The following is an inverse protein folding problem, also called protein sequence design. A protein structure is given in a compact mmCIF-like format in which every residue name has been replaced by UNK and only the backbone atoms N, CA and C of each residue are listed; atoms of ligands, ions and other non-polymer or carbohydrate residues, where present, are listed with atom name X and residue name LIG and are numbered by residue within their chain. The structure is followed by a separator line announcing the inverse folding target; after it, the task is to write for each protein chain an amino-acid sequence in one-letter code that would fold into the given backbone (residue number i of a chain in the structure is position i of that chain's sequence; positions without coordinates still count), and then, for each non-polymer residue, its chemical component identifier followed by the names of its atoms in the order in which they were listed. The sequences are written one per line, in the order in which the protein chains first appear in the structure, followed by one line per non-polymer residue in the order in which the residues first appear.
data_IF_822929107830
#
_entry.id   IF_822929107830
#
_cell.length_a   1.000
_cell.length_b   1.000
_cell.length_c   1.000
_cell.angle_alpha   90.00
_cell.angle_beta   90.00
_cell.angle_gamma   90.00
#
_symmetry.space_group_name_H-M   'P 1'
#
loop_
_entity.id
_entity.type
_entity.pdbx_description
1 polymer ?
#
# COMPACT_ATOMS: atom_id res chain seq x y z
N UNK A 1 -22.56 25.63 0.94
CA UNK A 1 -21.41 25.69 1.43
C UNK A 1 -20.88 24.06 2.23
N UNK A 2 -19.85 23.83 1.01
CA UNK A 2 -19.37 22.28 1.48
C UNK A 2 -18.51 22.11 3.02
N UNK A 3 -19.18 21.21 3.05
CA UNK A 3 -18.72 21.15 4.49
C UNK A 3 -17.42 20.43 4.78
N UNK A 4 -16.24 20.72 5.31
CA UNK A 4 -15.25 19.81 6.07
C UNK A 4 -15.14 19.15 7.16
N UNK A 5 -14.46 18.02 6.81
CA UNK A 5 -14.55 17.05 8.43
C UNK A 5 -13.02 17.10 8.85
N UNK A 6 -12.62 17.71 10.11
CA UNK A 6 -11.16 17.01 10.61
C UNK A 6 -11.43 15.67 10.90
N UNK A 7 -10.34 15.34 10.38
CA UNK A 7 -9.94 13.97 10.21
C UNK A 7 -8.43 13.48 10.55
N UNK A 8 -8.13 12.67 11.70
CA UNK A 8 -6.92 13.07 12.13
C UNK A 8 -5.96 11.77 10.89
N UNK A 9 -5.00 12.65 10.80
CA UNK A 9 -3.84 11.64 9.91
C UNK A 9 -2.42 10.91 10.29
N UNK A 10 -2.20 10.25 10.01
CA UNK A 10 -1.13 9.43 10.56
C UNK A 10 0.24 9.03 9.37
N UNK A 11 1.00 9.80 8.52
CA UNK A 11 1.72 9.25 7.47
C UNK A 11 2.68 8.61 7.91
N UNK A 12 2.92 7.26 7.42
CA UNK A 12 4.04 6.50 7.54
C UNK A 12 4.78 6.49 6.48
N UNK A 13 6.22 6.47 6.54
CA UNK A 13 6.73 5.59 5.03
C UNK A 13 7.66 4.45 5.31
N UNK A 14 7.23 3.77 4.53
CA UNK A 14 8.07 2.31 4.60
C UNK A 14 9.21 2.26 3.33
N UNK A 15 9.97 1.12 3.62
CA UNK A 15 10.66 1.33 2.16
C UNK A 15 10.67 -0.42 1.52
N UNK A 16 10.19 -1.29 2.30
CA UNK A 16 9.74 -2.60 1.76
C UNK A 16 8.46 -3.05 2.25
N UNK A 17 7.91 -3.68 1.26
CA UNK A 17 6.61 -4.44 1.83
C UNK A 17 6.30 -5.47 2.93
N UNK A 18 7.75 -6.09 3.10
CA UNK A 18 7.92 -7.03 4.41
C UNK A 18 7.82 -6.08 5.26
N UNK A 19 8.53 -4.63 5.33
CA UNK A 19 8.42 -3.72 6.62
C UNK A 19 6.54 -3.73 7.00
N UNK A 20 6.20 -3.35 5.86
CA UNK A 20 4.65 -3.04 6.32
C UNK A 20 3.92 -4.76 6.94
N UNK A 21 4.34 -5.49 6.08
CA UNK A 21 3.50 -7.07 6.80
C UNK A 21 3.77 -7.28 7.87
N UNK A 22 5.13 -6.87 8.74
CA UNK A 22 5.95 -7.46 9.88
C UNK A 22 5.28 -6.45 11.01
N UNK A 23 4.72 -5.74 10.61
CA UNK A 23 3.98 -4.74 11.89
C UNK A 23 3.42 -5.35 12.90
N UNK A 24 3.14 -6.61 13.10
CA UNK A 24 2.64 -7.64 13.97
C UNK A 24 3.78 -8.21 15.01
N UNK A 25 4.98 -8.17 14.77
CA UNK A 25 6.00 -8.74 15.30
C UNK A 25 6.45 -8.32 16.55
N UNK A 26 6.44 -8.27 17.50
CA UNK A 26 7.15 -7.19 18.47
C UNK A 26 8.41 -8.12 18.68
N UNK A 27 9.34 -8.16 17.86
CA UNK A 27 11.09 -7.92 17.93
C UNK A 27 11.65 -6.33 18.99
N UNK A 28 11.90 -6.51 20.15
CA UNK A 28 12.58 -5.23 20.83
C UNK A 28 13.91 -4.85 19.82
N UNK A 29 14.15 -4.69 18.70
CA UNK A 29 14.80 -4.25 17.59
C UNK A 29 14.54 -3.64 16.59
N UNK A 30 12.74 -3.12 16.71
CA UNK A 30 12.42 -2.69 15.30
C UNK A 30 12.43 -1.50 15.61
N UNK A 31 13.05 -0.85 14.11
CA UNK A 31 13.11 0.53 14.18
C UNK A 31 11.60 0.99 14.41
N UNK A 32 11.63 2.21 14.85
CA UNK A 32 10.31 3.25 14.70
C UNK A 32 9.84 3.25 13.95
N UNK A 33 8.80 3.14 13.37
CA UNK A 33 7.69 3.37 13.05
C UNK A 33 8.24 5.27 11.78
N UNK A 34 8.46 5.15 10.79
CA UNK A 34 9.12 6.58 10.23
C UNK A 34 7.83 7.69 10.00
N UNK A 35 7.16 8.12 10.81
CA UNK A 35 5.95 9.05 11.32
C UNK A 35 6.61 10.38 10.46
N UNK A 36 6.04 10.70 9.42
CA UNK A 36 6.48 11.91 9.09
C UNK A 36 5.07 12.66 9.23
N UNK A 37 4.13 12.26 9.82
CA UNK A 37 3.12 13.34 9.62
C UNK A 37 2.07 12.72 10.78
N UNK A 38 2.09 13.42 11.98
CA UNK A 38 0.60 13.32 12.08
C UNK A 38 -0.33 14.29 13.02
N UNK A 39 -1.17 14.73 11.84
CA UNK A 39 -1.95 15.89 11.94
C UNK A 39 -3.30 15.68 11.29
N UNK A 40 -4.31 16.66 11.86
CA UNK A 40 -5.52 16.72 11.49
C UNK A 40 -5.63 17.39 10.43
N UNK A 41 -6.39 16.50 9.00
CA UNK A 41 -6.46 17.05 7.49
C UNK A 41 -7.69 17.29 7.61
N UNK A 42 -8.41 18.36 6.92
CA UNK A 42 -9.83 18.76 6.57
C UNK A 42 -10.32 18.42 5.02
N UNK A 43 -11.04 17.23 5.36
CA UNK A 43 -11.51 16.44 4.19
C UNK A 43 -13.02 16.86 3.62
N UNK A 44 -12.86 17.58 2.31
CA UNK A 44 -14.24 17.81 2.04
C UNK A 44 -15.74 16.50 2.53
N UNK A 45 -16.57 17.02 3.20
CA UNK A 45 -17.53 16.04 3.50
C UNK A 45 -18.23 15.14 2.13
N UNK A 46 -18.21 16.08 0.98
CA UNK A 46 -18.30 15.01 -0.21
C UNK A 46 -17.21 14.15 -0.87
N UNK A 47 -16.21 14.14 -0.52
CA UNK A 47 -15.49 13.23 -0.55
C UNK A 47 -15.71 12.02 -0.95
N UNK A 48 -15.25 11.04 -1.64
CA UNK A 48 -15.73 9.69 -1.87
C UNK A 48 -14.61 8.75 -0.86
N UNK A 49 -15.62 7.83 -1.00
CA UNK A 49 -14.50 6.71 0.09
C UNK A 49 -13.17 6.16 -0.35
N UNK A 50 -13.36 6.29 -1.96
CA UNK A 50 -12.10 5.23 -2.51
C UNK A 50 -10.79 6.77 -3.05
N UNK A 51 -11.57 7.83 -2.41
CA UNK A 51 -10.83 9.43 -2.56
C UNK A 51 -10.05 9.58 -1.17
N UNK A 52 -10.66 8.84 -0.77
CA UNK A 52 -10.15 9.75 1.16
C UNK A 52 -8.83 9.85 1.06
N UNK A 53 -7.82 8.91 1.02
CA UNK A 53 -6.57 8.72 1.28
C UNK A 53 -5.74 9.73 0.62
N UNK A 54 -6.11 9.81 -1.30
CA UNK A 54 -5.53 10.82 -1.81
C UNK A 54 -5.79 12.00 -1.82
N UNK A 55 -6.97 12.50 -1.20
CA UNK A 55 -7.21 13.64 -0.47
C UNK A 55 -6.99 14.06 0.80
N UNK A 56 -6.45 13.42 1.64
CA UNK A 56 -5.97 13.42 2.77
C UNK A 56 -4.63 14.02 2.41
N UNK A 57 -4.00 12.82 1.32
CA UNK A 57 -2.52 13.37 1.27
C UNK A 57 -2.21 14.66 0.57
N UNK A 58 -2.63 14.28 -0.76
CA UNK A 58 -2.99 16.08 -1.48
C UNK A 58 -3.45 17.65 -0.34
N UNK A 59 -4.11 17.09 0.60
CA UNK A 59 -4.45 18.65 1.05
C UNK A 59 -2.95 17.92 2.46
N UNK A 60 -2.24 17.62 2.67
CA UNK A 60 -1.29 17.53 3.34
C UNK A 60 0.04 17.70 2.80
N UNK A 61 -0.40 18.20 1.25
CA UNK A 61 1.03 18.65 0.79
C UNK A 61 1.95 17.64 0.00
N UNK A 62 1.27 16.32 0.00
CA UNK A 62 1.93 15.32 -0.96
C UNK A 62 1.62 15.14 -2.55
N UNK A 63 2.30 15.04 -3.37
CA UNK A 63 1.87 14.86 -4.54
C UNK A 63 1.07 13.62 -5.44
N UNK A 64 0.27 13.66 -6.16
CA UNK A 64 -0.65 12.79 -6.53
C UNK A 64 0.23 11.42 -7.06
N UNK A 65 1.82 11.23 -7.20
CA UNK A 65 2.64 10.04 -7.43
C UNK A 65 2.26 9.42 -6.06
N UNK A 66 2.79 10.00 -5.08
CA UNK A 66 2.71 9.62 -3.90
C UNK A 66 1.61 8.59 -3.32
N UNK A 67 -0.01 9.85 -3.80
CA UNK A 67 -1.29 9.34 -3.24
C UNK A 67 -1.40 8.09 -3.84
N UNK A 68 -1.22 8.06 -5.20
CA UNK A 68 -1.24 6.71 -5.97
C UNK A 68 -0.34 5.32 -5.42
N UNK A 69 0.70 5.91 -4.61
CA UNK A 69 1.31 4.02 -3.83
C UNK A 69 1.35 4.35 -3.05
N UNK A 70 0.28 5.10 -1.74
CA UNK A 70 -0.29 4.71 -0.76
C UNK A 70 -1.42 3.64 -0.20
N UNK A 71 -0.95 3.31 0.69
CA UNK A 71 -2.20 2.59 1.25
C UNK A 71 -2.85 2.95 2.55
N UNK A 72 -4.24 2.99 2.70
CA UNK A 72 -4.81 3.44 3.40
C UNK A 72 -5.53 2.74 4.58
N UNK A 73 -5.54 2.47 6.03
CA UNK A 73 -6.03 1.80 6.83
C UNK A 73 -6.16 2.96 8.07
N UNK A 74 -7.73 2.67 8.87
CA UNK A 74 -8.38 2.75 9.75
C UNK A 74 -8.35 2.33 10.88
N UNK A 75 -7.78 3.31 12.05
CA UNK A 75 -7.72 3.08 13.55
C UNK A 75 -8.83 3.68 14.02
N UNK A 76 -9.85 2.70 14.43
CA UNK A 76 -10.54 2.77 15.87
C UNK A 76 -10.65 3.00 17.09
N UNK A 77 -10.34 4.30 17.53
CA UNK A 77 -9.53 3.89 18.97
C UNK A 77 -7.97 2.94 19.38
N UNK A 78 -8.40 2.14 20.09
CA UNK A 78 -7.22 0.92 20.06
C UNK A 78 -7.94 -0.21 19.32
N UNK A 79 -8.56 -0.12 17.94
CA UNK A 79 -8.58 -1.57 17.56
C UNK A 79 -7.39 -1.51 16.44
N UNK A 80 -7.57 -3.12 15.90
CA UNK A 80 -6.19 -2.87 14.80
C UNK A 80 -6.55 -2.12 13.79
N UNK A 81 -5.59 -1.86 13.38
CA UNK A 81 -5.81 -1.38 11.66
C UNK A 81 -6.84 -1.64 10.52
N UNK A 82 -8.09 -1.51 10.13
CA UNK A 82 -8.31 -2.42 9.05
C UNK A 82 -8.55 -1.40 8.16
N UNK A 83 -8.20 -2.06 6.88
CA UNK A 83 -8.16 -1.78 5.42
C UNK A 83 -9.52 -0.91 4.97
N UNK A 84 -9.64 -0.07 4.33
CA UNK A 84 -10.61 1.09 4.09
C UNK A 84 -11.47 -0.19 3.08
N UNK A 85 -11.30 -1.10 2.29
CA UNK A 85 -12.16 -2.49 1.78
C UNK A 85 -12.70 -3.10 2.54
N UNK A 86 -12.11 -3.25 3.90
CA UNK A 86 -12.97 -4.25 4.99
C UNK A 86 -14.16 -3.19 5.67
N UNK A 87 -14.28 -2.27 5.50
CA UNK A 87 -15.12 -0.92 6.28
C UNK A 87 -16.36 -0.71 5.34
N UNK A 88 -15.78 -0.36 4.04
CA UNK A 88 -16.94 -0.53 2.92
C UNK A 88 -17.03 -0.97 1.98
N UNK A 89 -17.71 -1.75 1.13
CA UNK A 89 -17.43 -2.38 -0.20
C UNK A 89 -18.17 -1.45 -1.34
N UNK A 90 -18.80 0.17 -0.77
CA UNK A 90 -19.19 0.49 -1.95
C UNK A 90 -18.07 2.45 -2.30
N UNK A 91 -17.41 2.20 -2.77
CA UNK A 91 -16.13 3.31 -3.11
C UNK A 91 -16.87 4.84 -3.92
N UNK A 92 -18.36 4.50 -3.88
CA UNK A 92 -18.77 6.27 -4.20
C UNK A 92 -19.76 6.74 -3.42
N UNK A 93 -19.76 6.14 -1.69
CA UNK A 93 -20.41 6.41 -0.36
C UNK A 93 -19.48 7.40 -0.37
N UNK A 94 -20.21 8.58 0.47
CA UNK A 94 -19.30 9.78 0.86
C UNK A 94 -18.87 9.31 2.48
N UNK A 95 -17.66 10.65 2.42
CA UNK A 95 -16.56 10.08 3.90
C UNK A 95 -17.62 11.03 4.63
N UNK A 96 -18.39 11.93 4.88
CA UNK A 96 -19.07 11.83 5.96
C UNK A 96 -20.85 10.88 6.19
N UNK A 97 -20.73 10.21 5.51
CA UNK A 97 -21.79 9.49 6.04
C UNK A 97 -21.18 7.92 6.64
N UNK A 98 -19.99 7.83 6.60
CA UNK A 98 -18.90 6.84 7.27
C UNK A 98 -17.90 7.22 8.54
N UNK A 99 -17.59 8.64 8.26
CA UNK A 99 -16.83 8.98 9.48
C UNK A 99 -17.39 10.00 9.83
N UNK A 100 -18.46 10.74 9.63
CA UNK A 100 -18.75 12.02 9.47
C UNK A 100 -19.23 12.23 11.29
N UNK A 101 -19.67 11.14 12.09
CA UNK A 101 -19.94 11.19 13.57
C UNK A 101 -18.40 10.40 13.82
N UNK A 102 -17.49 9.74 13.80
CA UNK A 102 -17.07 9.00 13.94
C UNK A 102 -15.65 9.52 14.43
N UNK A 103 -15.21 10.97 13.38
CA UNK A 103 -14.04 12.03 12.95
C UNK A 103 -12.96 12.24 14.56
N UNK A 104 -13.69 12.00 15.51
CA UNK A 104 -12.99 11.93 17.15
C UNK A 104 -12.59 11.08 17.74
N UNK A 105 -12.71 9.67 17.07
CA UNK A 105 -12.52 8.84 17.33
C UNK A 105 -11.56 8.16 16.60
N UNK A 106 -11.75 8.26 15.17
CA UNK A 106 -10.81 7.70 14.25
C UNK A 106 -9.30 8.17 13.71
N UNK A 107 -8.73 7.68 13.28
CA UNK A 107 -7.20 8.00 12.89
C UNK A 107 -6.92 7.29 11.61
N UNK A 108 -7.41 7.87 10.35
CA UNK A 108 -6.39 7.54 9.11
C UNK A 108 -5.43 7.37 9.23
N UNK A 109 -4.74 5.89 8.83
CA UNK A 109 -3.04 5.58 8.88
C UNK A 109 -2.53 5.47 7.62
N UNK A 110 -2.01 6.04 6.62
CA UNK A 110 -1.62 5.74 5.86
C UNK A 110 -0.29 5.70 5.68
N UNK A 111 -0.14 4.76 4.90
CA UNK A 111 1.67 4.12 4.46
C UNK A 111 2.17 4.22 3.16
N UNK A 112 3.41 5.06 3.22
CA UNK A 112 3.70 5.15 1.62
C UNK A 112 4.62 4.73 1.51
N UNK A 113 4.81 3.75 0.55
CA UNK A 113 6.00 3.05 0.41
C UNK A 113 6.74 3.56 -0.71
N UNK A 114 8.03 4.30 -0.47
CA UNK A 114 9.22 4.22 -1.00
C UNK A 114 10.11 3.30 -0.98
N UNK A 115 9.93 3.21 -2.46
CA UNK A 115 11.05 2.27 -3.10
C UNK A 115 12.39 3.10 -3.48
N UNK A 116 13.19 3.22 -2.26
CA UNK A 116 14.37 3.55 -2.31
C UNK A 116 15.41 2.20 -3.60
N UNK A 117 15.52 2.54 -4.17
CA UNK A 117 16.08 1.87 -5.43
C UNK A 117 17.85 1.58 -4.29
N UNK A 118 17.85 1.23 -2.95
CA UNK A 118 19.20 0.88 -2.65
C UNK A 118 19.62 -0.32 -3.62
N UNK A 119 21.43 -0.16 -3.71
CA UNK A 119 21.63 -1.25 -4.44
C UNK A 119 21.43 -2.90 -3.77
N UNK A 120 21.12 -2.62 -2.62
CA UNK A 120 21.08 -3.77 -1.65
C UNK A 120 19.37 -4.16 -2.16
N UNK A 121 18.28 -3.76 -2.35
CA UNK A 121 17.30 -3.65 -2.91
C UNK A 121 17.31 -4.53 -4.05
N UNK A 122 17.82 -3.80 -5.71
CA UNK A 122 17.96 -3.90 -6.78
C UNK A 122 18.48 -5.77 -6.82
N UNK A 123 19.94 -5.45 -5.58
CA UNK A 123 20.28 -7.11 -5.71
C UNK A 123 19.65 -8.04 -4.66
N UNK A 124 18.60 -7.77 -3.65
CA UNK A 124 17.62 -8.65 -3.28
C UNK A 124 16.34 -8.80 -4.51
N UNK A 125 16.20 -7.93 -5.22
CA UNK A 125 15.26 -8.30 -6.68
C UNK A 125 15.88 -9.12 -7.49
N UNK A 126 16.92 -9.05 -8.09
CA UNK A 126 17.85 -10.02 -8.98
C UNK A 126 17.82 -11.21 -8.22
N UNK A 127 18.67 -11.59 -7.12
CA UNK A 127 18.41 -12.50 -6.33
C UNK A 127 17.14 -13.14 -6.01
N UNK A 128 15.87 -12.80 -6.08
CA UNK A 128 14.44 -12.99 -6.09
C UNK A 128 14.14 -13.51 -7.23
N UNK A 129 14.35 -12.72 -8.67
CA UNK A 129 14.10 -13.42 -9.47
C UNK A 129 14.89 -14.63 -10.02
N UNK A 130 16.09 -14.73 -9.65
CA UNK A 130 17.22 -15.58 -10.12
C UNK A 130 16.55 -16.39 -9.39
N UNK A 131 16.17 -16.48 -8.08
CA UNK A 131 15.70 -17.67 -7.48
C UNK A 131 14.42 -18.33 -7.60
N UNK A 132 13.64 -17.24 -8.45
CA UNK A 132 11.98 -17.59 -8.69
C UNK A 132 12.33 -18.44 -10.11
N UNK A 133 13.45 -17.54 -11.13
CA UNK A 133 13.94 -18.41 -12.63
C UNK A 133 14.26 -20.15 -12.26
N UNK A 134 15.13 -20.35 -10.90
CA UNK A 134 16.07 -21.68 -10.95
C UNK A 134 15.11 -22.31 -10.20
N UNK A 135 13.93 -22.36 -9.68
CA UNK A 135 13.10 -22.65 -9.34
C UNK A 135 11.94 -23.07 -9.22
N UNK A 136 11.62 -22.39 -10.30
CA UNK A 136 10.60 -22.91 -11.49
C UNK A 136 9.91 -23.92 -11.91
N UNK A 137 11.18 -25.23 -12.03
CA UNK A 137 10.81 -26.14 -12.13
C UNK A 137 9.83 -27.29 -10.81
N UNK A 138 10.60 -26.31 -9.56
CA UNK A 138 9.97 -26.95 -7.97
C UNK A 138 8.75 -26.21 -7.68
N UNK A 139 8.35 -25.04 -8.37
CA UNK A 139 7.37 -23.94 -8.08
C UNK A 139 6.20 -24.44 -8.76
N UNK A 140 6.06 -25.39 -9.94
CA UNK A 140 5.39 -25.67 -10.66
C UNK A 140 4.85 -26.83 -10.13
N UNK A 141 5.81 -27.74 -9.57
CA UNK A 141 5.39 -29.13 -8.54
C UNK A 141 4.50 -29.16 -7.81
N UNK A 142 4.73 -27.55 -6.88
CA UNK A 142 3.52 -27.62 -5.83
C UNK A 142 2.50 -26.71 -5.81
N UNK A 143 2.76 -26.41 -7.28
CA UNK A 143 0.76 -25.93 -7.33
C UNK A 143 0.50 -24.14 -7.34
N UNK A 144 1.64 -23.50 -7.51
CA UNK A 144 1.95 -22.07 -7.00
C UNK A 144 1.37 -21.28 -8.32
N UNK A 145 -0.13 -21.18 -8.21
CA UNK A 145 -0.64 -20.57 -9.58
C UNK A 145 0.03 -19.05 -9.52
N UNK A 146 1.21 -19.17 -10.60
CA UNK A 146 1.99 -17.80 -11.29
C UNK A 146 1.65 -17.63 -11.96
N UNK A 147 0.11 -16.51 -12.08
CA UNK A 147 -0.75 -16.43 -12.80
C UNK A 147 -0.52 -16.04 -14.62
N UNK A 148 -1.63 -16.69 -14.92
CA UNK A 148 -1.41 -16.04 -16.21
C UNK A 148 -1.73 -14.83 -17.36
N UNK A 149 -0.14 -14.28 -17.34
CA UNK A 149 0.28 -13.28 -17.96
C UNK A 149 1.64 -13.41 -18.26
N UNK A 150 1.35 -14.32 -19.65
CA UNK A 150 1.90 -14.63 -21.18
C UNK A 150 1.35 -13.94 -22.29
N UNK A 151 1.98 -12.41 -21.65
CA UNK A 151 1.40 -11.82 -22.76
C UNK A 151 2.77 -12.41 -24.26
N UNK A 152 2.46 -12.30 -25.50
CA UNK A 152 3.38 -13.54 -26.51
C UNK A 152 4.59 -12.85 -27.09
N UNK A 153 5.62 -12.90 -26.51
CA UNK A 153 6.81 -12.91 -27.48
C UNK A 153 7.45 -14.26 -28.04
N UNK A 154 7.01 -14.77 -29.26
CA UNK A 154 7.81 -15.93 -29.98
C UNK A 154 8.76 -15.40 -30.72
N UNK A 155 10.33 -14.67 -30.45
CA UNK A 155 11.34 -15.05 -31.41
C UNK A 155 12.27 -14.75 -30.63
N UNK A 156 13.04 -15.85 -30.14
CA UNK A 156 14.37 -16.25 -29.84
C UNK A 156 15.12 -17.96 -29.32
N UNK A 157 14.26 -18.48 -29.91
CA UNK A 157 14.33 -20.23 -30.03
C UNK A 157 14.59 -20.49 -31.47
N UNK A 158 15.42 -19.84 -32.44
CA UNK A 158 15.96 -20.19 -33.81
C UNK A 158 17.23 -20.06 -34.53
N UNK A 159 17.95 -20.26 -33.54
CA UNK A 159 19.07 -20.65 -33.46
C UNK A 159 20.01 -21.77 -33.24
N UNK A 160 19.56 -22.39 -32.59
CA UNK A 160 20.02 -23.76 -32.26
C UNK A 160 19.61 -24.76 -32.40
N UNK A 161 19.26 -25.21 -33.87
CA UNK A 161 19.23 -26.85 -34.09
C UNK A 161 19.24 -26.29 -35.78
N UNK A 162 20.75 -26.82 -36.77
CA UNK A 162 20.79 -27.55 -38.23
C UNK A 162 22.67 -26.85 -37.44
N UNK A 163 23.02 -28.07 -36.77
CA UNK A 163 24.16 -28.94 -37.45
C UNK A 163 23.71 -30.16 -37.31
#
# INVERSE_FOLDING_TARGET
MTKSLPLHCVVESVHSLQASLNIDSRSPFKRRPNIEIDTYALIAASTQWSDIVSAALLQLGYTSEVANTARGSLIIKNWKPISLENICENPVVQVSEILGELTTIVTLRIVILKTKTTPFNEIKDKLLRLLLLQSHAVLRSTGCPLDEIESPLPALRAVALNL
#
